data_IF_501021862770
#
_entry.id   IF_501021862770
#
_cell.length_a   1.000
_cell.length_b   1.000
_cell.length_c   1.000
_cell.angle_alpha   90.00
_cell.angle_beta   90.00
_cell.angle_gamma   90.00
#
_symmetry.space_group_name_H-M   'P 1'
#
loop_
_entity.id
_entity.type
_entity.pdbx_description
1 polymer ?
#
# COMPACT_ATOMS: atom_id res chain seq x y z
N UNK A 1 4.67 -24.65 9.21
CA UNK A 1 5.97 -24.99 8.39
C UNK A 1 7.25 -23.91 8.78
N UNK A 2 7.94 -24.42 8.94
CA UNK A 2 9.25 -24.32 9.53
C UNK A 2 9.58 -22.49 8.26
N UNK A 3 9.83 -21.49 8.95
CA UNK A 3 10.03 -20.36 7.99
C UNK A 3 11.39 -20.31 7.07
N UNK A 4 10.30 -20.56 5.60
CA UNK A 4 11.79 -20.71 4.85
C UNK A 4 11.60 -21.94 3.67
N UNK A 5 10.79 -22.76 4.08
CA UNK A 5 10.34 -24.07 3.46
C UNK A 5 9.51 -23.61 2.38
N UNK A 6 9.47 -23.42 1.18
CA UNK A 6 9.09 -23.39 0.03
C UNK A 6 8.52 -24.30 -1.05
N UNK A 7 7.79 -25.72 -0.05
CA UNK A 7 7.41 -26.95 -0.06
C UNK A 7 6.07 -26.62 -0.60
N UNK A 8 5.57 -25.81 0.19
CA UNK A 8 3.54 -25.24 -0.07
C UNK A 8 3.33 -24.87 -1.53
N UNK A 9 4.58 -23.85 -2.13
CA UNK A 9 4.81 -23.58 -3.17
C UNK A 9 4.69 -23.97 -4.82
N UNK A 10 3.78 -23.69 -5.97
CA UNK A 10 3.71 -24.55 -7.05
C UNK A 10 5.02 -24.07 -7.83
N UNK A 11 5.01 -24.98 -8.56
CA UNK A 11 6.70 -24.46 -9.42
C UNK A 11 6.34 -23.46 -10.39
N UNK A 12 4.99 -23.11 -10.53
CA UNK A 12 4.37 -21.68 -11.57
C UNK A 12 4.79 -20.39 -10.16
N UNK A 13 4.82 -20.40 -9.11
CA UNK A 13 5.18 -19.49 -7.75
C UNK A 13 6.58 -19.20 -8.04
N UNK A 14 7.12 -20.26 -7.73
CA UNK A 14 8.61 -20.42 -7.65
C UNK A 14 9.20 -19.82 -8.98
N UNK A 15 9.18 -20.16 -10.24
CA UNK A 15 9.83 -19.50 -11.35
C UNK A 15 8.72 -17.98 -11.28
N UNK A 16 7.83 -17.52 -10.75
CA UNK A 16 7.34 -16.27 -10.89
C UNK A 16 8.27 -15.37 -9.83
N UNK A 17 8.89 -15.82 -8.79
CA UNK A 17 9.32 -15.04 -7.78
C UNK A 17 10.63 -15.27 -8.50
N UNK A 18 11.55 -16.46 -9.16
CA UNK A 18 13.01 -15.90 -9.48
C UNK A 18 12.72 -15.21 -10.07
N UNK A 19 12.06 -14.87 -11.46
CA UNK A 19 11.56 -14.06 -12.89
C UNK A 19 11.82 -12.61 -11.92
N UNK A 20 10.63 -12.27 -11.12
CA UNK A 20 11.22 -10.79 -10.48
C UNK A 20 12.32 -10.29 -9.54
N UNK A 21 13.15 -11.40 -8.91
CA UNK A 21 14.03 -11.17 -8.16
C UNK A 21 15.36 -10.95 -8.73
N UNK A 22 15.63 -12.18 -10.28
CA UNK A 22 16.50 -11.52 -11.39
C UNK A 22 16.64 -9.59 -11.90
N UNK A 23 15.08 -9.75 -11.79
CA UNK A 23 14.78 -8.21 -12.48
C UNK A 23 15.59 -7.58 -10.94
N UNK A 24 14.90 -7.32 -10.02
CA UNK A 24 15.78 -6.63 -8.33
C UNK A 24 17.09 -6.90 -8.70
N UNK A 25 17.63 -7.73 -8.86
CA UNK A 25 19.06 -7.86 -8.75
C UNK A 25 20.00 -7.33 -9.96
N UNK A 26 19.12 -7.27 -11.20
CA UNK A 26 19.91 -6.67 -12.67
C UNK A 26 19.31 -4.87 -11.95
N UNK A 27 18.80 -4.51 -10.96
CA UNK A 27 18.54 -3.46 -10.80
C UNK A 27 19.71 -2.94 -9.41
N UNK A 28 20.43 -4.05 -9.18
CA UNK A 28 21.48 -3.55 -8.22
C UNK A 28 20.95 -4.07 -6.98
N UNK A 29 19.70 -4.52 -6.08
CA UNK A 29 19.42 -5.11 -5.11
C UNK A 29 20.42 -6.24 -4.46
N UNK A 30 20.55 -6.51 -3.56
CA UNK A 30 21.05 -7.80 -3.12
C UNK A 30 20.47 -9.13 -3.11
N UNK A 31 20.70 -10.45 -3.09
CA UNK A 31 20.24 -11.20 -3.94
C UNK A 31 19.57 -11.48 -2.59
N UNK A 32 19.58 -11.91 -1.17
CA UNK A 32 18.29 -11.71 -0.26
C UNK A 32 17.52 -10.85 -0.08
N UNK A 33 17.30 -9.53 -0.54
CA UNK A 33 16.53 -8.39 -0.65
C UNK A 33 15.18 -8.36 -2.21
N UNK A 34 16.53 -8.97 -3.48
CA UNK A 34 15.75 -9.11 -4.52
C UNK A 34 14.86 -10.50 -4.07
N UNK A 35 15.05 -11.37 -3.55
CA UNK A 35 14.29 -12.47 -3.12
C UNK A 35 13.14 -12.19 -2.26
N UNK A 36 13.29 -11.74 -1.35
CA UNK A 36 12.46 -10.96 0.10
C UNK A 36 11.15 -10.40 -1.08
N UNK A 37 11.93 -9.38 -2.06
CA UNK A 37 10.74 -8.35 -2.98
C UNK A 37 10.36 -9.43 -3.56
N UNK A 38 10.47 -10.13 -4.24
CA UNK A 38 9.78 -11.22 -5.03
C UNK A 38 8.87 -12.08 -4.57
N UNK A 39 9.22 -12.82 -3.42
CA UNK A 39 8.13 -13.63 -2.59
C UNK A 39 7.20 -12.83 -2.33
N UNK A 40 7.28 -11.92 -1.53
CA UNK A 40 6.52 -10.65 -1.14
C UNK A 40 5.31 -10.41 -2.42
N UNK A 41 5.65 -10.36 -3.41
CA UNK A 41 5.04 -9.69 -4.55
C UNK A 41 4.34 -11.14 -5.00
N UNK A 42 4.68 -12.55 -4.99
CA UNK A 42 4.24 -13.65 -5.41
C UNK A 42 3.40 -14.01 -4.34
N UNK A 43 3.26 -13.86 -3.24
CA UNK A 43 2.33 -14.03 -1.77
C UNK A 43 1.29 -13.18 -1.77
N UNK A 44 1.25 -11.56 -2.32
CA UNK A 44 0.55 -10.46 -2.39
C UNK A 44 -0.54 -11.03 -3.16
N UNK A 45 -0.54 -11.49 -4.49
CA UNK A 45 -1.24 -11.70 -5.68
C UNK A 45 -2.04 -12.96 -5.28
N UNK A 46 -0.96 -14.20 -4.72
CA UNK A 46 -1.74 -15.58 -4.68
C UNK A 46 -2.21 -15.77 -3.33
N UNK A 47 -1.90 -15.38 -2.27
CA UNK A 47 -2.43 -15.39 -0.55
C UNK A 47 -1.03 -16.54 -0.31
N UNK A 48 -0.47 -16.52 -1.06
CA UNK A 48 0.78 -17.88 -0.35
C UNK A 48 1.03 -18.62 -0.87
N UNK A 49 1.27 -19.79 -0.25
CA UNK A 49 1.71 -21.51 -1.14
C UNK A 49 0.45 -21.91 -1.74
N UNK A 50 0.16 -22.23 -3.06
CA UNK A 50 -0.85 -23.19 -3.47
C UNK A 50 -0.91 -24.83 -3.82
N UNK A 51 -0.01 -25.03 -2.97
CA UNK A 51 0.12 -26.91 -3.18
C UNK A 51 -0.50 -26.69 -1.59
N UNK A 52 -0.92 -28.11 -1.43
CA UNK A 52 -1.54 -28.60 -0.51
C UNK A 52 -0.96 -28.35 1.00
N UNK A 53 -1.62 -27.62 1.75
CA UNK A 53 -0.90 -26.87 3.11
C UNK A 53 -0.58 -25.42 3.33
N UNK A 54 -0.88 -24.87 1.57
CA UNK A 54 -0.47 -23.53 1.80
C UNK A 54 -1.49 -22.64 2.01
N UNK A 55 -1.35 -21.59 2.32
CA UNK A 55 -3.00 -20.29 2.98
C UNK A 55 -3.38 -20.00 1.49
N UNK A 56 -2.51 -20.18 0.08
CA UNK A 56 -2.95 -19.78 -1.04
C UNK A 56 -3.75 -20.57 -1.68
N UNK A 57 -4.08 -21.51 -1.34
CA UNK A 57 -5.34 -22.71 -1.41
C UNK A 57 -6.69 -22.47 -0.96
N UNK A 58 -6.56 -21.85 0.27
CA UNK A 58 -8.09 -21.20 0.61
C UNK A 58 -8.64 -19.54 -0.16
N UNK A 59 -7.39 -19.25 -0.94
CA UNK A 59 -7.96 -17.95 -1.52
C UNK A 59 -8.18 -17.65 -2.98
N UNK A 60 -9.82 -17.61 -2.82
CA UNK A 60 -10.83 -17.52 -4.12
C UNK A 60 -10.02 -17.62 -5.58
N UNK A 61 -9.79 -17.52 -6.57
CA UNK A 61 -9.74 -17.47 -8.09
C UNK A 61 -10.27 -15.56 -8.16
N UNK A 62 -11.38 -14.99 -7.77
CA UNK A 62 -11.74 -14.40 -7.73
C UNK A 62 -11.26 -12.78 -6.75
N UNK A 63 -10.28 -13.40 -5.45
CA UNK A 63 -10.08 -12.61 -5.12
C UNK A 63 -8.21 -12.36 -5.45
N UNK A 64 -7.44 -13.65 -5.85
CA UNK A 64 -6.26 -13.69 -6.66
C UNK A 64 -6.27 -12.40 -7.72
N UNK A 65 -7.49 -12.79 -8.07
CA UNK A 65 -7.63 -11.53 -9.46
C UNK A 65 -7.32 -10.08 -9.47
N UNK A 66 -8.50 -10.24 -8.06
CA UNK A 66 -8.66 -8.42 -7.37
C UNK A 66 -7.03 -8.06 -7.19
N UNK A 67 -6.48 -8.85 -5.88
CA UNK A 67 -4.93 -8.52 -5.89
C UNK A 67 -4.12 -8.71 -6.58
N UNK A 68 -3.90 -9.09 -7.88
CA UNK A 68 -3.05 -9.13 -9.59
C UNK A 68 -4.00 -7.65 -10.23
N UNK A 69 -4.77 -7.30 -10.16
CA UNK A 69 -5.33 -6.19 -10.43
C UNK A 69 -5.06 -4.66 -9.37
N UNK A 70 -5.12 -5.01 -8.28
CA UNK A 70 -4.04 -3.85 -7.41
C UNK A 70 -2.86 -3.81 -7.47
N UNK A 71 -2.64 -4.70 -7.71
CA UNK A 71 -0.52 -4.72 -8.14
C UNK A 71 -0.56 -3.88 -9.26
N UNK A 72 -1.20 -4.71 -10.08
CA UNK A 72 -0.93 -3.75 -11.07
C UNK A 72 -1.31 -2.02 -11.41
N UNK A 73 -2.26 -1.82 -10.82
CA UNK A 73 -3.13 -0.46 -10.65
C UNK A 73 -1.76 0.33 -9.66
N UNK A 74 -1.12 -0.02 -8.57
CA UNK A 74 0.01 0.68 -8.07
C UNK A 74 0.81 0.86 -8.75
N UNK A 75 1.66 -0.48 -9.08
CA UNK A 75 2.45 -0.10 -10.07
C UNK A 75 2.19 1.10 -11.58
N UNK A 76 1.45 1.22 -12.20
CA UNK A 76 1.45 2.36 -12.96
C UNK A 76 1.21 3.43 -11.88
N UNK A 77 0.30 3.51 -11.27
CA UNK A 77 0.51 4.68 -10.05
C UNK A 77 1.71 5.32 -9.62
N UNK A 78 2.42 4.27 -9.15
CA UNK A 78 4.18 4.71 -8.68
C UNK A 78 4.55 5.25 -10.06
N UNK A 79 4.60 4.88 -11.04
CA UNK A 79 5.07 5.45 -12.33
C UNK A 79 4.66 6.78 -12.92
N UNK A 80 3.50 6.97 -12.31
CA UNK A 80 3.03 8.51 -12.43
C UNK A 80 3.19 9.30 -11.33
N UNK A 81 4.37 8.98 -10.78
CA UNK A 81 4.70 9.72 -9.54
C UNK A 81 3.93 10.04 -8.08
N UNK A 82 2.94 8.55 -8.06
CA UNK A 82 1.84 8.46 -7.03
C UNK A 82 2.52 7.38 -5.91
N UNK A 83 2.97 7.82 -5.04
CA UNK A 83 3.57 6.33 -4.43
C UNK A 83 2.46 5.82 -3.30
N UNK A 84 2.63 4.44 -3.36
CA UNK A 84 1.80 3.64 -2.46
C UNK A 84 1.86 4.25 -0.76
N UNK A 85 2.77 4.71 -0.82
CA UNK A 85 2.72 5.46 1.01
C UNK A 85 2.07 6.85 1.06
N UNK A 86 1.08 7.39 0.38
CA UNK A 86 0.66 7.97 1.37
C UNK A 86 -0.43 7.34 2.37
N UNK A 87 0.16 6.95 3.27
CA UNK A 87 -0.49 6.10 4.24
C UNK A 87 -1.53 7.15 4.91
N UNK A 88 -3.08 7.08 5.12
CA UNK A 88 -4.07 7.66 6.07
C UNK A 88 -4.45 8.88 5.65
N UNK A 89 -3.70 9.87 5.19
CA UNK A 89 -3.45 11.06 5.09
C UNK A 89 -4.37 11.42 3.63
N UNK A 90 -4.05 10.22 2.68
CA UNK A 90 -5.62 10.39 1.86
C UNK A 90 -6.68 9.85 1.80
N UNK A 91 -7.03 8.96 2.75
CA UNK A 91 -8.50 8.19 2.73
C UNK A 91 -9.33 9.21 3.23
N UNK A 92 -8.48 10.01 4.11
CA UNK A 92 -9.48 11.56 4.31
C UNK A 92 -10.11 12.31 3.24
N UNK A 93 -9.10 11.93 2.14
CA UNK A 93 -9.28 13.12 0.93
C UNK A 93 -10.72 12.63 0.23
N UNK A 94 -11.39 11.42 0.22
CA UNK A 94 -12.80 10.56 -0.32
C UNK A 94 -13.79 11.29 -0.30
N UNK A 95 -13.71 12.47 0.21
CA UNK A 95 -15.26 13.49 0.62
C UNK A 95 -14.55 14.69 0.25
N UNK A 96 -14.32 15.59 -0.48
CA UNK A 96 -14.14 17.18 -0.18
C UNK A 96 -16.01 17.83 0.98
N UNK A 97 -15.81 17.37 1.93
CA UNK A 97 -16.68 17.88 2.76
C UNK A 97 -16.39 19.29 2.55
N UNK A 98 -17.59 19.76 2.41
CA UNK A 98 -17.67 21.49 2.62
C UNK A 98 -17.41 21.99 3.42
N UNK A 99 -18.13 20.77 4.25
CA UNK A 99 -18.18 21.27 5.95
C UNK A 99 -16.92 21.11 6.93
N UNK A 100 -16.25 22.68 7.33
CA UNK A 100 -15.51 22.42 8.39
C UNK A 100 -15.29 21.65 9.25
N UNK A 101 -16.67 20.81 9.49
CA UNK A 101 -17.31 20.09 10.82
C UNK A 101 -16.60 18.21 10.68
N UNK A 102 -16.31 18.17 9.43
CA UNK A 102 -16.43 16.60 9.13
C UNK A 102 -14.49 16.51 8.30
N UNK A 103 -14.22 17.44 8.18
CA UNK A 103 -12.88 17.73 8.01
C UNK A 103 -11.61 17.11 9.54
N UNK A 104 -10.70 16.25 9.04
CA UNK A 104 -9.63 15.99 10.11
C UNK A 104 -8.87 17.38 10.82
N UNK A 105 -8.32 17.26 11.69
CA UNK A 105 -7.17 18.39 12.59
C UNK A 105 -6.72 18.96 11.60
N UNK A 106 -5.55 18.04 10.87
CA UNK A 106 -4.81 18.09 10.17
C UNK A 106 -4.99 18.88 8.41
N UNK A 107 -6.45 18.37 7.79
CA UNK A 107 -6.76 19.29 6.43
C UNK A 107 -7.13 20.73 7.23
N UNK A 108 -7.58 20.86 8.56
CA UNK A 108 -7.75 22.24 9.03
C UNK A 108 -6.71 22.80 9.58
N UNK A 109 -5.25 22.20 10.18
CA UNK A 109 -4.29 23.15 9.99
C UNK A 109 -3.79 23.41 8.57
N UNK A 110 -4.13 22.46 7.36
CA UNK A 110 -3.85 23.09 6.00
C UNK A 110 -4.23 24.15 5.37
N UNK A 111 -5.62 24.11 5.67
CA UNK A 111 -6.44 25.63 5.50
C UNK A 111 -6.49 26.60 6.14
N UNK A 112 -6.02 26.39 7.59
CA UNK A 112 -5.75 27.16 8.16
C UNK A 112 -4.39 27.79 7.83
N UNK A 113 -2.94 27.18 7.63
CA UNK A 113 -1.85 27.50 6.82
C UNK A 113 -2.05 28.52 5.32
N UNK A 114 -3.02 27.76 5.03
CA UNK A 114 -3.39 28.50 3.44
C UNK A 114 -4.16 30.16 3.81
N UNK A 115 -4.97 30.42 4.77
CA UNK A 115 -5.28 31.41 5.15
C UNK A 115 -4.55 32.30 6.57
N UNK A 116 -3.07 31.91 6.73
CA UNK A 116 -2.02 32.35 7.62
C UNK A 116 -2.90 32.48 8.94
N UNK A 117 -3.34 31.53 9.28
CA UNK A 117 -4.40 31.29 11.04
C UNK A 117 -2.75 31.78 11.71
N UNK A 118 -2.52 32.78 12.45
CA UNK A 118 -1.87 32.63 13.09
C UNK A 118 -1.82 31.92 14.86
N UNK A 119 -1.22 30.96 15.48
CA UNK A 119 -1.65 30.32 16.47
C UNK A 119 -2.25 28.99 16.24
N UNK A 120 -1.83 28.73 14.65
CA UNK A 120 -2.93 27.65 14.50
C UNK A 120 -2.03 25.91 14.83
N UNK A 121 -0.83 26.25 15.07
CA UNK A 121 -0.57 25.06 15.96
C UNK A 121 -0.67 24.54 17.40
N UNK A 122 -1.16 25.46 17.97
CA UNK A 122 -1.15 24.71 18.95
C UNK A 122 -3.24 25.26 18.96
N UNK A 123 -4.29 25.25 18.25
CA UNK A 123 -5.28 25.37 17.91
C UNK A 123 -5.42 23.64 18.35
N UNK A 124 -6.67 23.30 18.83
CA UNK A 124 -7.61 22.23 18.28
C UNK A 124 -8.61 21.88 17.84
N UNK A 125 -8.74 20.76 17.18
CA UNK A 125 -10.26 21.02 16.24
C UNK A 125 -11.25 22.05 16.02
N UNK A 126 -11.63 22.09 17.36
CA UNK A 126 -12.90 23.16 17.22
C UNK A 126 -12.51 24.67 17.12
N UNK A 127 -11.57 24.82 18.04
CA UNK A 127 -10.71 26.18 17.71
C UNK A 127 -9.89 26.64 16.01
N UNK A 128 -9.57 25.33 15.65
CA UNK A 128 -9.65 25.63 13.87
C UNK A 128 -10.54 26.18 13.08
N UNK A 129 -11.76 24.75 13.35
CA UNK A 129 -12.95 25.15 12.57
C UNK A 129 -13.38 26.47 13.10
N UNK A 130 -13.84 27.09 14.15
CA UNK A 130 -14.10 28.52 14.41
C UNK A 130 -12.77 29.51 13.35
N UNK A 131 -11.70 29.29 13.70
CA UNK A 131 -10.89 30.75 13.22
C UNK A 131 -10.96 30.37 11.51
N UNK A 132 -11.65 29.23 10.89
CA UNK A 132 -11.91 28.89 10.05
C UNK A 132 -13.01 29.11 8.89
N UNK A 133 -14.27 29.14 9.97
CA UNK A 133 -15.70 29.60 9.88
C UNK A 133 -15.77 30.92 8.75
#
# INVERSE_FOLDING_TARGET
>A
MPRGDKSDYSEKQKRKAEHIEQSYEQRGLSSDEAEARAWATVNKQSGGGEKKGGSGQRKSETAKRADRKDSAHRAAAARKGNPANRGSASRGSRGSSTSLTDLTRDELMKRARERDVRGRSSMRKAELIRALS
#
